data_IF_570942863977
#
_entry.id   IF_570942863977
#
_cell.length_a   1.000
_cell.length_b   1.000
_cell.length_c   1.000
_cell.angle_alpha   90.00
_cell.angle_beta   90.00
_cell.angle_gamma   90.00
#
_symmetry.space_group_name_H-M   'P 1'
#
loop_
_entity.id
_entity.type
_entity.pdbx_description
1 polymer ?
#
# COMPACT_ATOMS: atom_id res chain seq x y z
N UNK A 1 -4.88 25.93 9.57
CA UNK A 1 -5.11 25.03 8.53
C UNK A 1 -5.31 23.77 9.36
N UNK A 2 -6.34 23.23 9.07
CA UNK A 2 -7.02 21.98 9.42
C UNK A 2 -6.33 20.61 9.31
N UNK A 3 -5.73 19.42 9.64
CA UNK A 3 -5.16 18.85 9.56
C UNK A 3 -5.56 17.97 8.47
N UNK A 4 -5.20 17.15 7.72
CA UNK A 4 -5.59 16.04 6.58
C UNK A 4 -6.32 14.97 7.13
N UNK A 5 -6.05 14.45 7.83
CA UNK A 5 -6.53 13.49 8.54
C UNK A 5 -8.26 13.86 9.10
N UNK A 6 -8.32 14.85 9.86
CA UNK A 6 -9.41 15.86 10.12
C UNK A 6 -10.37 16.53 9.18
N UNK A 7 -9.56 16.30 7.97
CA UNK A 7 -10.65 16.28 6.57
C UNK A 7 -11.39 15.33 5.99
N UNK A 8 -10.23 14.18 5.93
CA UNK A 8 -10.77 13.24 5.48
C UNK A 8 -11.67 12.67 6.34
N UNK A 9 -11.67 12.87 7.72
CA UNK A 9 -12.63 12.01 8.47
C UNK A 9 -14.32 12.68 8.56
N UNK A 10 -13.98 14.17 7.75
CA UNK A 10 -15.59 14.65 7.30
C UNK A 10 -15.95 14.37 6.00
N UNK A 11 -15.06 13.37 5.40
CA UNK A 11 -15.79 13.27 4.13
C UNK A 11 -16.76 11.98 4.11
N UNK A 12 -17.52 11.82 3.05
CA UNK A 12 -18.17 10.63 3.07
C UNK A 12 -17.04 9.08 2.49
N UNK A 13 -17.97 7.91 2.74
CA UNK A 13 -16.87 6.76 2.07
C UNK A 13 -16.57 6.65 0.93
N UNK A 14 -17.39 7.78 -0.21
CA UNK A 14 -17.80 7.86 -1.36
C UNK A 14 -16.75 8.34 -2.00
N UNK A 15 -16.41 9.72 -1.37
CA UNK A 15 -15.56 11.07 -1.22
C UNK A 15 -13.99 10.22 -1.61
N UNK A 16 -13.62 9.68 -0.16
CA UNK A 16 -12.82 8.91 0.29
C UNK A 16 -12.05 7.99 -1.09
N UNK A 17 -12.80 7.29 -1.41
CA UNK A 17 -12.83 6.39 -2.54
C UNK A 17 -12.47 7.26 -4.29
N UNK A 18 -12.61 7.99 -3.94
CA UNK A 18 -13.02 8.81 -5.81
C UNK A 18 -11.73 9.31 -5.30
N UNK A 19 -11.19 10.04 -3.94
CA UNK A 19 -9.92 10.72 -4.33
C UNK A 19 -8.90 9.53 -4.09
N UNK A 20 -9.10 8.83 -3.87
CA UNK A 20 -7.72 7.14 -3.92
C UNK A 20 -7.95 6.98 -5.07
N UNK A 21 -9.17 6.67 -6.05
CA UNK A 21 -8.30 6.50 -7.62
C UNK A 21 -8.26 7.35 -8.09
N UNK A 22 -8.30 8.71 -7.86
CA UNK A 22 -8.02 9.80 -8.66
C UNK A 22 -5.98 10.18 -8.05
N UNK A 23 -5.96 9.38 -7.29
CA UNK A 23 -4.32 9.59 -7.15
C UNK A 23 -3.46 8.89 -7.31
N UNK A 24 -4.55 7.20 -7.55
CA UNK A 24 -3.16 6.32 -8.21
C UNK A 24 -3.69 6.40 -9.83
N UNK A 25 -4.53 7.27 -10.43
CA UNK A 25 -4.43 7.63 -12.15
C UNK A 25 -3.54 8.33 -12.08
N UNK A 26 -3.38 9.74 -11.00
CA UNK A 26 -2.28 10.81 -11.15
C UNK A 26 -1.00 10.17 -10.94
N UNK A 27 -0.70 9.13 -10.30
CA UNK A 27 0.40 8.27 -10.56
C UNK A 27 1.06 7.44 -11.52
N UNK A 28 0.09 7.04 -12.16
CA UNK A 28 -0.24 6.39 -13.16
C UNK A 28 0.32 7.11 -14.68
N UNK A 29 0.05 8.46 -14.66
CA UNK A 29 -0.21 9.16 -15.98
C UNK A 29 1.37 9.92 -15.22
N UNK A 30 2.02 10.41 -14.10
CA UNK A 30 3.35 10.67 -14.07
C UNK A 30 4.28 9.87 -14.43
N UNK A 31 3.75 8.70 -13.75
CA UNK A 31 4.65 7.57 -14.32
C UNK A 31 4.90 7.27 -15.39
N UNK A 32 3.78 7.48 -16.67
CA UNK A 32 3.62 7.46 -17.86
C UNK A 32 4.66 8.72 -18.52
N UNK A 33 4.62 10.06 -17.83
CA UNK A 33 5.08 11.20 -18.32
C UNK A 33 6.55 11.45 -17.95
N UNK A 34 6.90 10.47 -16.76
CA UNK A 34 8.60 10.44 -16.48
C UNK A 34 9.41 9.50 -17.26
N UNK A 35 8.42 7.97 -17.07
CA UNK A 35 8.78 7.37 -18.22
C UNK A 35 8.95 7.23 -19.38
N UNK A 36 8.34 7.96 -20.08
CA UNK A 36 8.54 8.40 -21.82
C UNK A 36 9.82 9.17 -22.17
N UNK A 37 9.86 9.74 -20.71
CA UNK A 37 11.24 10.55 -21.20
C UNK A 37 12.55 9.95 -20.41
N UNK A 38 12.62 9.15 -19.67
CA UNK A 38 13.70 8.13 -18.93
C UNK A 38 13.65 7.33 -19.11
N UNK A 39 13.08 6.20 -19.74
CA UNK A 39 13.40 4.71 -20.40
C UNK A 39 13.82 4.69 -21.87
N UNK A 40 14.56 4.15 -22.06
CA UNK A 40 14.73 3.21 -23.70
C UNK A 40 14.24 2.04 -23.44
N UNK A 41 13.75 1.42 -24.81
CA UNK A 41 12.93 0.26 -24.66
C UNK A 41 13.90 -0.84 -23.61
N UNK A 42 15.35 -0.97 -24.20
CA UNK A 42 15.67 -2.25 -23.10
C UNK A 42 15.39 -2.14 -21.70
N UNK A 43 15.82 -0.79 -21.13
CA UNK A 43 15.43 -0.65 -19.86
C UNK A 43 14.04 -1.29 -19.55
N UNK A 44 13.21 -0.45 -20.30
CA UNK A 44 11.91 -1.01 -19.88
C UNK A 44 11.01 -2.24 -19.94
N UNK A 45 11.90 -2.81 -20.89
CA UNK A 45 11.51 -4.41 -21.38
C UNK A 45 12.28 -5.58 -19.95
N UNK A 46 13.24 -4.94 -19.59
CA UNK A 46 14.37 -5.57 -18.47
C UNK A 46 13.00 -5.39 -17.54
N UNK A 47 12.75 -4.17 -16.74
CA UNK A 47 11.81 -4.17 -15.65
C UNK A 47 10.67 -4.96 -15.24
N UNK A 48 10.33 -4.99 -16.55
CA UNK A 48 9.16 -6.22 -17.00
C UNK A 48 8.91 -7.95 -16.80
N UNK A 49 10.34 -8.21 -16.57
CA UNK A 49 10.40 -9.45 -16.84
C UNK A 49 9.91 -10.01 -16.12
N UNK A 50 9.11 -11.36 -16.51
CA UNK A 50 7.75 -12.15 -15.56
C UNK A 50 8.28 -13.48 -15.39
N UNK A 51 8.57 -13.55 -13.72
CA UNK A 51 8.84 -15.64 -13.85
C UNK A 51 8.13 -15.67 -12.66
N UNK A 52 7.17 -17.10 -12.68
CA UNK A 52 6.17 -17.13 -11.95
C UNK A 52 6.95 -17.50 -10.24
N UNK A 53 7.79 -18.18 -10.64
CA UNK A 53 8.89 -18.80 -9.52
C UNK A 53 9.66 -17.75 -8.37
N UNK A 54 10.10 -16.79 -9.51
CA UNK A 54 10.70 -15.66 -8.82
C UNK A 54 9.44 -14.76 -7.60
N UNK A 55 8.67 -14.01 -8.33
CA UNK A 55 6.96 -13.60 -7.72
C UNK A 55 6.44 -14.54 -6.62
N UNK A 56 6.40 -15.54 -6.69
CA UNK A 56 5.94 -16.50 -5.68
C UNK A 56 6.85 -16.36 -4.54
N UNK A 57 7.93 -16.59 -5.15
CA UNK A 57 9.05 -17.13 -3.53
C UNK A 57 9.77 -15.73 -3.06
N UNK A 58 9.97 -14.74 -4.15
CA UNK A 58 10.39 -13.46 -3.34
C UNK A 58 9.55 -12.33 -3.11
N UNK A 59 8.46 -12.15 -3.78
CA UNK A 59 6.91 -11.58 -3.66
C UNK A 59 6.25 -12.10 -2.41
N UNK A 60 5.78 -13.39 -2.43
CA UNK A 60 5.31 -14.29 -1.31
C UNK A 60 6.31 -13.93 -0.48
N UNK A 61 7.21 -14.34 -0.49
CA UNK A 61 8.32 -14.48 1.46
C UNK A 61 8.37 -13.06 1.37
N UNK A 62 8.40 -12.09 0.63
CA UNK A 62 8.44 -10.65 1.15
C UNK A 62 7.27 -10.30 2.23
N UNK A 63 6.14 -10.51 1.39
CA UNK A 63 4.85 -10.06 2.20
C UNK A 63 4.43 -10.74 3.37
N UNK A 64 5.07 -12.73 3.40
CA UNK A 64 5.03 -12.82 4.45
C UNK A 64 5.85 -12.30 5.91
N UNK A 65 6.93 -11.56 5.35
CA UNK A 65 7.90 -11.52 6.40
C UNK A 65 6.96 -10.38 6.90
N UNK A 66 6.67 -9.42 6.06
CA UNK A 66 6.12 -7.73 6.55
C UNK A 66 5.16 -8.62 7.11
N UNK A 67 4.07 -9.10 6.67
CA UNK A 67 2.89 -9.40 7.50
C UNK A 67 2.77 -9.96 9.14
N UNK A 68 3.70 -11.24 8.88
CA UNK A 68 4.38 -11.14 10.30
C UNK A 68 4.76 -10.32 11.16
N UNK A 69 5.57 -9.57 11.00
CA UNK A 69 5.79 -8.30 11.65
C UNK A 69 4.65 -7.58 11.90
N UNK A 70 4.12 -6.70 10.96
CA UNK A 70 2.84 -6.20 11.10
C UNK A 70 1.67 -6.91 12.26
N UNK A 71 1.27 -8.21 11.88
CA UNK A 71 0.55 -8.75 13.02
C UNK A 71 1.13 -8.90 14.31
N UNK A 72 2.19 -9.35 14.38
CA UNK A 72 3.30 -9.29 15.64
C UNK A 72 3.22 -7.67 16.56
N UNK A 73 3.46 -6.74 15.94
CA UNK A 73 3.64 -5.91 16.10
C UNK A 73 2.23 -5.12 16.75
N UNK A 74 1.01 -5.54 16.13
CA UNK A 74 -0.42 -5.53 16.42
C UNK A 74 -0.60 -6.09 17.62
N UNK A 75 0.03 -7.23 17.94
CA UNK A 75 -0.13 -8.18 18.94
C UNK A 75 0.23 -7.14 19.89
N UNK A 76 1.39 -6.58 20.38
CA UNK A 76 2.19 -6.53 21.81
C UNK A 76 2.55 -4.76 21.92
N UNK A 77 2.27 -4.24 20.75
CA UNK A 77 1.90 -2.81 21.06
C UNK A 77 0.44 -2.08 20.96
N UNK A 78 0.78 -0.90 22.15
CA UNK A 78 -0.75 -0.64 22.12
C UNK A 78 -1.30 0.32 20.28
N UNK A 79 -2.68 -0.18 20.53
CA UNK A 79 -3.22 0.36 19.15
C UNK A 79 -3.31 1.69 18.80
N UNK A 80 -3.25 2.66 19.69
CA UNK A 80 -2.96 4.32 19.81
C UNK A 80 -1.51 4.38 18.32
N UNK A 81 -0.55 3.48 18.12
CA UNK A 81 0.28 3.98 17.43
C UNK A 81 0.02 3.14 16.09
N UNK A 82 -0.80 2.45 15.69
CA UNK A 82 -1.62 1.74 14.29
C UNK A 82 -2.51 2.90 13.99
N UNK A 83 -3.56 3.88 14.82
CA UNK A 83 -4.36 4.52 14.74
C UNK A 83 -3.86 5.53 13.45
N UNK A 84 -4.49 5.60 12.26
CA UNK A 84 -4.31 6.39 10.90
C UNK A 84 -5.28 7.43 10.75
N UNK A 85 -5.88 7.25 11.71
CA UNK A 85 -7.34 8.00 11.87
C UNK A 85 -8.61 7.95 11.55
N UNK A 86 -8.24 6.35 11.27
CA UNK A 86 -9.99 5.72 11.13
C UNK A 86 -10.13 5.69 9.32
N UNK A 87 -8.97 6.07 8.65
CA UNK A 87 -9.24 6.20 7.06
C UNK A 87 -8.97 4.33 6.28
N UNK A 88 -8.23 3.71 7.31
CA UNK A 88 -8.18 2.46 6.63
C UNK A 88 -9.18 1.95 6.51
N UNK A 89 -10.03 1.90 7.59
CA UNK A 89 -11.51 1.91 7.85
C UNK A 89 -12.59 2.13 7.35
N UNK A 90 -12.50 3.19 7.09
CA UNK A 90 -13.32 3.97 6.18
C UNK A 90 -13.41 3.82 4.66
N UNK A 91 -11.90 3.40 4.29
CA UNK A 91 -11.92 2.46 2.82
C UNK A 91 -12.58 1.30 2.54
N UNK A 92 -12.17 0.41 3.48
CA UNK A 92 -12.27 -1.06 3.60
C UNK A 92 -13.32 -1.64 4.26
N UNK A 93 -13.71 -0.78 5.29
CA UNK A 93 -14.94 -1.91 6.09
C UNK A 93 -16.06 -2.45 5.40
N UNK A 94 -16.97 -1.39 5.02
CA UNK A 94 -17.74 -1.61 3.89
C UNK A 94 -17.85 -1.71 2.39
N UNK A 95 -16.66 -2.65 2.10
CA UNK A 95 -16.55 -3.06 0.31
C UNK A 95 -16.51 -4.71 0.45
N UNK A 96 -17.14 -4.95 -0.68
CA UNK A 96 -16.72 -6.54 -0.93
C UNK A 96 -15.16 -6.91 -1.45
N UNK A 97 -15.53 -8.07 -0.90
CA UNK A 97 -14.24 -8.52 -1.33
C UNK A 97 -13.72 -8.63 -2.37
N UNK A 98 -14.00 -8.89 -3.59
CA UNK A 98 -13.63 -8.22 -4.72
C UNK A 98 -13.34 -6.71 -5.23
N UNK A 99 -14.40 -6.02 -4.59
CA UNK A 99 -13.52 -4.50 -4.90
C UNK A 99 -12.44 -4.29 -3.82
N UNK A 100 -12.43 -4.72 -2.77
CA UNK A 100 -10.94 -4.63 -2.29
C UNK A 100 -9.78 -5.19 -2.87
N UNK A 101 -9.46 -6.31 -3.56
CA UNK A 101 -9.01 -7.06 -4.27
C UNK A 101 -8.69 -6.28 -5.08
N UNK A 102 -9.50 -5.64 -6.63
CA UNK A 102 -9.19 -4.66 -7.94
C UNK A 102 -8.63 -3.38 -6.87
N UNK A 103 -9.01 -2.69 -5.60
CA UNK A 103 -8.66 -1.77 -5.17
C UNK A 103 -6.81 -1.74 -4.85
N UNK A 104 -6.77 -2.66 -3.93
CA UNK A 104 -5.44 -3.01 -3.44
C UNK A 104 -4.08 -3.56 -4.37
N UNK A 105 -5.01 -3.88 -5.47
CA UNK A 105 -4.22 -4.23 -6.90
C UNK A 105 -3.81 -3.10 -7.69
N UNK A 106 -4.62 -2.55 -8.10
CA UNK A 106 -4.48 -0.61 -8.63
C UNK A 106 -3.42 0.01 -7.72
N UNK A 107 -3.58 -0.02 -6.73
CA UNK A 107 -2.73 0.91 -5.53
C UNK A 107 -1.48 0.15 -5.64
N UNK A 108 -1.08 -0.95 -5.53
CA UNK A 108 -0.04 -1.84 -5.35
C UNK A 108 0.87 -1.34 -6.79
N UNK A 109 0.04 -1.70 -7.79
CA UNK A 109 0.60 -1.49 -9.38
C UNK A 109 0.99 -0.31 -9.34
N UNK A 110 0.10 1.07 -9.65
CA UNK A 110 0.67 2.32 -9.47
C UNK A 110 1.24 2.88 -8.84
N UNK A 111 1.38 2.84 -7.67
CA UNK A 111 2.57 2.65 -6.74
C UNK A 111 3.75 2.37 -6.79
N UNK A 112 3.83 0.99 -7.07
CA UNK A 112 4.88 0.38 -7.30
C UNK A 112 5.82 0.89 -8.76
N UNK A 113 4.85 1.01 -9.49
CA UNK A 113 5.40 1.50 -11.11
C UNK A 113 5.91 3.26 -11.19
N UNK A 114 5.20 3.91 -10.58
CA UNK A 114 5.99 5.31 -10.13
C UNK A 114 7.52 4.91 -9.21
N UNK A 115 7.78 4.27 -7.89
CA UNK A 115 8.66 4.61 -7.67
C UNK A 115 9.61 3.21 -7.76
N UNK A 116 9.55 2.30 -7.84
CA UNK A 116 10.67 1.34 -8.53
C UNK A 116 10.30 1.13 -9.83
N UNK A 117 9.44 1.40 -10.74
CA UNK A 117 9.78 1.11 -11.83
C UNK A 117 10.08 2.56 -12.38
N UNK A 118 9.77 4.07 -11.93
CA UNK A 118 10.27 5.12 -12.61
C UNK A 118 11.24 5.45 -11.75
N UNK A 119 11.20 5.98 -10.70
CA UNK A 119 11.97 6.82 -9.52
C UNK A 119 13.50 5.83 -8.92
N UNK A 120 13.10 4.73 -8.93
CA UNK A 120 14.45 3.96 -8.03
C UNK A 120 15.17 3.72 -9.50
N UNK A 121 14.67 2.99 -10.64
CA UNK A 121 15.57 2.50 -11.88
C UNK A 121 16.26 3.79 -12.24
N UNK A 122 16.36 5.13 -11.83
CA UNK A 122 16.94 6.11 -12.53
C UNK A 122 17.73 6.69 -11.43
N UNK A 123 17.13 7.19 -10.25
CA UNK A 123 17.43 7.51 -9.22
C UNK A 123 17.67 7.12 -7.83
N UNK A 124 17.65 5.83 -7.89
CA UNK A 124 18.30 4.70 -6.81
C UNK A 124 17.30 4.43 -5.47
N UNK A 125 17.87 3.76 -4.97
CA UNK A 125 16.65 3.16 -3.62
C UNK A 125 16.46 3.82 -2.95
N UNK A 126 17.69 5.32 -2.58
CA UNK A 126 17.08 6.27 -1.29
C UNK A 126 16.19 7.38 -1.83
N UNK A 127 16.76 7.52 -2.92
CA UNK A 127 15.64 8.94 -3.54
C UNK A 127 14.23 8.04 -3.65
N UNK A 128 14.00 6.85 -3.93
CA UNK A 128 12.75 6.49 -4.17
C UNK A 128 12.01 6.15 -2.93
N UNK A 129 12.72 6.03 -1.95
CA UNK A 129 12.05 5.53 -0.77
C UNK A 129 12.05 6.75 0.44
N UNK A 130 12.73 8.10 0.02
CA UNK A 130 12.32 8.85 0.67
C UNK A 130 11.07 9.83 0.05
N UNK A 131 11.50 9.84 -1.39
CA UNK A 131 9.89 10.31 -2.10
C UNK A 131 8.84 9.66 -1.50
N UNK A 132 8.61 8.93 -1.85
CA UNK A 132 7.64 7.39 -1.23
C UNK A 132 6.99 7.81 0.21
N UNK A 133 8.07 7.95 1.14
CA UNK A 133 7.65 8.49 2.34
C UNK A 133 7.37 9.69 2.50
N UNK A 134 7.64 10.71 1.94
CA UNK A 134 7.22 12.71 2.10
C UNK A 134 5.79 12.38 0.94
N UNK A 135 5.76 11.26 0.35
CA UNK A 135 3.94 11.68 -0.13
C UNK A 135 3.18 11.13 0.82
N UNK A 136 3.58 10.44 1.65
CA UNK A 136 2.68 9.49 2.82
C UNK A 136 2.47 10.60 3.47
N UNK A 137 2.12 11.67 3.19
CA UNK A 137 1.12 12.39 4.11
C UNK A 137 0.98 12.90 5.26
N UNK A 138 0.01 11.80 5.49
CA UNK A 138 -1.10 11.27 6.11
C UNK A 138 -0.45 10.35 7.64
N UNK A 139 0.76 10.27 7.33
CA UNK A 139 2.04 9.84 8.43
C UNK A 139 3.40 10.45 8.87
N UNK A 140 2.96 11.50 8.10
CA UNK A 140 4.59 12.51 8.83
C UNK A 140 4.13 12.50 10.42
N UNK A 141 2.84 13.27 10.09
CA UNK A 141 2.50 13.70 11.57
C UNK A 141 2.15 12.38 12.83
N UNK A 142 2.59 10.84 12.46
CA UNK A 142 2.35 9.41 13.17
C UNK A 142 3.62 8.84 13.26
N UNK A 143 4.64 9.35 13.91
CA UNK A 143 5.85 8.92 13.79
C UNK A 143 6.23 7.48 13.55
N UNK A 144 5.29 6.77 14.61
CA UNK A 144 5.42 5.01 13.99
C UNK A 144 4.97 4.68 12.65
N UNK A 145 3.54 5.37 12.18
CA UNK A 145 3.36 4.89 10.91
C UNK A 145 4.60 5.30 9.89
N UNK A 146 4.74 6.28 10.29
CA UNK A 146 5.67 6.76 9.10
C UNK A 146 7.03 6.18 9.08
N UNK A 147 7.92 5.34 10.36
CA UNK A 147 8.62 4.63 10.30
C UNK A 147 8.53 3.35 9.86
N UNK A 148 7.52 2.79 10.03
CA UNK A 148 6.51 1.29 8.82
C UNK A 148 6.71 1.58 7.75
N UNK A 149 5.93 2.76 7.00
CA UNK A 149 6.42 3.42 5.68
C UNK A 149 7.75 3.19 5.20
N UNK A 150 8.42 4.07 5.96
CA UNK A 150 9.48 4.10 5.28
C UNK A 150 10.17 2.86 5.03
N UNK A 151 10.32 1.75 6.48
CA UNK A 151 11.05 0.36 6.76
C UNK A 151 10.41 -0.28 5.23
N UNK A 152 9.23 -0.41 4.84
CA UNK A 152 8.70 -0.97 3.35
C UNK A 152 8.69 -0.36 2.39
N UNK A 153 9.32 0.94 2.59
CA UNK A 153 9.66 1.29 0.66
C UNK A 153 10.98 0.94 0.94
N UNK A 154 12.05 1.17 1.61
CA UNK A 154 13.20 0.72 1.64
C UNK A 154 13.35 -1.00 1.60
N UNK A 155 12.95 -1.80 2.31
CA UNK A 155 12.46 -3.30 2.35
C UNK A 155 12.06 -3.91 0.62
N UNK A 156 11.09 -3.28 0.19
CA UNK A 156 9.96 -3.47 -1.47
C UNK A 156 11.13 -2.90 -2.53
N UNK A 157 11.80 -1.67 -2.18
CA UNK A 157 12.80 -1.08 -2.80
C UNK A 157 14.71 -2.35 -3.04
N UNK A 158 14.40 -2.82 -1.76
CA UNK A 158 15.88 -3.84 -1.83
C UNK A 158 15.59 -4.78 -2.59
N UNK A 159 14.38 -5.40 -2.42
CA UNK A 159 13.86 -6.63 -3.04
C UNK A 159 13.79 -6.58 -4.38
N UNK A 160 13.52 -5.29 -5.39
CA UNK A 160 13.32 -4.82 -6.43
C UNK A 160 14.80 -5.05 -6.94
N UNK A 161 15.83 -3.75 -5.88
CA UNK A 161 17.51 -3.80 -6.25
C UNK A 161 18.17 -5.75 -6.85
N UNK A 162 16.90 -6.71 -5.81
CA UNK A 162 18.15 -7.98 -5.83
C UNK A 162 17.20 -8.65 -6.73
N UNK A 163 15.71 -8.41 -7.26
CA UNK A 163 15.05 -9.39 -8.40
C UNK A 163 14.83 -8.67 -9.79
N UNK A 164 15.04 -7.04 -10.06
CA UNK A 164 15.04 -6.22 -11.00
C UNK A 164 13.44 -6.88 -11.65
N UNK A 165 12.95 -7.11 -11.01
CA UNK A 165 11.36 -7.56 -11.38
C UNK A 165 10.28 -7.11 -11.06
N UNK A 166 9.70 -6.02 -11.73
CA UNK A 166 8.64 -4.87 -11.10
C UNK A 166 7.39 -5.63 -10.34
N UNK A 167 7.66 -7.12 -10.73
CA UNK A 167 5.93 -7.84 -10.71
C UNK A 167 6.26 -8.62 -9.21
N UNK A 168 7.63 -8.74 -9.05
CA UNK A 168 7.79 -9.38 -7.78
C UNK A 168 7.34 -8.06 -6.69
N UNK A 169 7.67 -6.72 -6.68
CA UNK A 169 7.02 -5.78 -5.61
C UNK A 169 5.66 -5.46 -5.54
N UNK A 170 5.19 -5.86 -7.06
CA UNK A 170 3.66 -5.32 -7.39
C UNK A 170 2.80 -6.64 -6.37
N UNK A 171 3.38 -7.86 -6.77
CA UNK A 171 2.85 -8.92 -5.95
C UNK A 171 2.65 -9.07 -4.20
N UNK A 172 4.19 -8.36 -3.76
CA UNK A 172 4.13 -8.25 -2.45
C UNK A 172 3.86 -6.95 -1.90
N UNK A 173 3.51 -6.15 -2.44
CA UNK A 173 2.46 -4.57 -1.96
C UNK A 173 1.28 -5.27 -2.08
N UNK A 174 0.57 -5.95 -2.95
CA UNK A 174 -0.69 -6.02 -2.96
C UNK A 174 -0.95 -7.01 -2.26
N UNK A 175 -0.07 -8.01 -2.21
CA UNK A 175 -0.58 -9.00 -0.98
C UNK A 175 -0.67 -8.47 0.60
N UNK A 176 0.56 -8.04 0.82
CA UNK A 176 0.56 -7.41 2.01
C UNK A 176 -1.05 -6.28 2.40
N UNK A 177 -1.00 -5.59 1.37
CA UNK A 177 -2.65 -4.20 1.27
C UNK A 177 -3.45 -5.15 1.25
N UNK A 178 -3.57 -6.29 0.61
CA UNK A 178 -4.97 -7.45 0.35
C UNK A 178 -5.27 -7.92 1.83
N UNK A 179 -4.42 -8.45 2.06
CA UNK A 179 -4.80 -9.02 3.62
C UNK A 179 -4.40 -8.35 4.69
N UNK A 180 -4.50 -7.30 4.71
CA UNK A 180 -4.42 -6.13 6.08
C UNK A 180 -6.23 -5.18 5.65
N UNK A 181 -5.97 -5.19 4.70
CA UNK A 181 -8.18 -5.15 4.12
C UNK A 181 -9.03 -5.87 4.87
N UNK A 182 -8.39 -6.77 4.41
CA UNK A 182 -9.12 -8.43 3.97
C UNK A 182 -9.08 -8.53 5.97
N UNK A 183 -8.39 -8.24 7.09
CA UNK A 183 -8.70 -8.42 7.78
C UNK A 183 -9.77 -7.54 9.12
N UNK A 184 -9.61 -6.10 8.24
CA UNK A 184 -9.98 -4.81 8.72
C UNK A 184 -12.10 -5.19 8.34
N UNK A 185 -12.00 -5.71 7.01
CA UNK A 185 -13.09 -6.28 6.64
C UNK A 185 -13.77 -7.18 7.60
N UNK A 186 -13.09 -7.94 8.07
CA UNK A 186 -13.47 -9.62 8.76
C UNK A 186 -13.60 -8.82 10.58
N UNK A 187 -12.74 -8.19 10.84
CA UNK A 187 -13.37 -7.61 12.29
C UNK A 187 -14.27 -6.83 12.41
N UNK A 188 -14.92 -5.79 11.20
CA UNK A 188 -16.05 -5.08 10.95
C UNK A 188 -17.21 -5.70 10.81
N UNK A 189 -17.10 -7.04 10.28
CA UNK A 189 -18.78 -7.95 10.13
C UNK A 189 -18.47 -8.93 11.11
N UNK A 190 -17.35 -9.24 11.99
CA UNK A 190 -18.02 -9.95 13.25
C UNK A 190 -18.60 -8.93 14.31
N UNK A 191 -17.43 -7.88 14.63
CA UNK A 191 -18.13 -6.81 15.73
C UNK A 191 -19.77 -6.72 15.21
N UNK A 192 -20.42 -6.11 14.06
CA UNK A 192 -21.46 -6.10 14.01
C UNK A 192 -22.44 -7.24 14.19
N UNK A 193 -22.15 -8.73 14.07
CA UNK A 193 -23.00 -10.32 14.11
C UNK A 193 -23.04 -9.66 16.14
N UNK A 194 -22.09 -9.43 16.37
CA UNK A 194 -22.13 -9.66 17.99
C UNK A 194 -22.45 -8.79 18.92
N UNK A 195 -22.70 -7.38 18.14
CA UNK A 195 -23.66 -6.39 18.32
C UNK A 195 -25.10 -6.79 18.27
N UNK A 196 -25.72 -6.70 17.06
CA UNK A 196 -26.97 -7.72 17.42
C UNK A 196 -27.39 -9.12 17.82
N UNK A 197 -26.65 -9.58 18.29
CA UNK A 197 -26.73 -10.86 19.29
C UNK A 197 -26.68 -10.36 20.55
N UNK A 198 -26.34 -9.28 21.22
CA UNK A 198 -26.57 -8.54 22.43
C UNK A 198 -27.94 -7.64 22.90
N UNK A 199 -27.97 -7.42 21.93
CA UNK A 199 -29.77 -6.45 21.90
C UNK A 199 -30.94 -7.35 21.67
N UNK A 200 -30.48 -8.81 21.71
CA UNK A 200 -31.47 -9.94 21.48
C UNK A 200 -31.38 -11.02 23.03
N UNK A 201 -30.92 -10.19 24.25
CA UNK A 201 -30.81 -11.23 25.73
C UNK A 201 -31.57 -10.27 26.35
#
# INVERSE_FOLDING_TARGET
MRRQSEQIRMMDDREVLIHLYFTQLLLIVVSAIIGFFLFDLSTFQKIWHFDVATVLKYGGGSAMIVLAIDFLLMRYLPEHWYDDGGINEKIFQNRSIPHIFFLCLLIAFSEELLFRGVIQTHFGLFIASIVFALLHVRYLEKWFLFGMVVLLSFFLGYIYQRTNSLWVTIFAHFLIDFILAIDIRLHYVRNMKEGDGSDNV
#
